data_IF_316207838130
#
_entry.id   IF_316207838130
#
_cell.length_a   1.000
_cell.length_b   1.000
_cell.length_c   1.000
_cell.angle_alpha   90.00
_cell.angle_beta   90.00
_cell.angle_gamma   90.00
#
_symmetry.space_group_name_H-M   'P 1'
#
loop_
_entity.id
_entity.type
_entity.pdbx_description
1 polymer ?
#
# COMPACT_ATOMS: atom_id res chain seq x y z
N UNK A 1 10.32 -18.98 18.15
CA UNK A 1 10.50 -18.89 16.90
C UNK A 1 11.80 -18.01 16.43
N UNK A 2 12.51 -18.69 16.05
CA UNK A 2 13.68 -17.87 15.58
C UNK A 2 13.63 -16.41 14.83
N UNK A 3 14.34 -15.74 14.84
CA UNK A 3 13.84 -13.90 14.36
C UNK A 3 13.89 -14.16 13.05
N UNK A 4 14.27 -15.12 12.11
CA UNK A 4 14.51 -14.86 11.37
C UNK A 4 13.11 -15.64 10.59
N UNK A 5 12.25 -16.37 11.37
CA UNK A 5 10.97 -17.02 10.83
C UNK A 5 10.29 -16.44 11.27
N UNK A 6 9.85 -15.21 12.72
CA UNK A 6 8.98 -14.20 12.92
C UNK A 6 8.74 -13.22 11.85
N UNK A 7 10.24 -12.83 11.16
CA UNK A 7 9.88 -11.64 9.98
C UNK A 7 9.44 -12.44 8.85
N UNK A 8 10.25 -13.45 8.41
CA UNK A 8 9.73 -14.07 7.17
C UNK A 8 8.15 -14.64 7.39
N UNK A 9 7.12 -14.48 8.63
CA UNK A 9 5.81 -15.02 8.28
C UNK A 9 5.49 -13.36 8.25
N UNK A 10 6.19 -12.42 9.35
CA UNK A 10 5.42 -10.88 9.20
C UNK A 10 5.16 -10.59 7.79
N UNK A 11 6.21 -10.57 7.13
CA UNK A 11 6.48 -10.41 5.71
C UNK A 11 5.46 -11.18 4.62
N UNK A 12 5.40 -12.07 4.54
CA UNK A 12 4.50 -13.04 4.27
C UNK A 12 2.88 -12.82 4.21
N UNK A 13 2.53 -12.51 6.04
CA UNK A 13 1.05 -11.47 5.97
C UNK A 13 0.82 -10.38 5.46
N UNK A 14 1.76 -9.53 5.57
CA UNK A 14 2.34 -8.13 4.61
C UNK A 14 2.13 -8.40 3.45
N UNK A 15 2.37 -9.09 2.63
CA UNK A 15 2.55 -9.14 0.67
C UNK A 15 0.86 -9.94 0.82
N UNK A 16 0.28 -10.86 1.36
CA UNK A 16 -1.24 -11.39 1.41
C UNK A 16 -2.12 -10.15 1.61
N UNK A 17 -1.71 -9.17 2.82
CA UNK A 17 -2.43 -7.33 2.95
C UNK A 17 -2.40 -7.31 1.96
N UNK A 18 -0.99 -6.92 1.58
CA UNK A 18 -0.70 -5.57 0.52
C UNK A 18 -1.41 -5.82 -0.73
N UNK A 19 -1.09 -7.16 -1.44
CA UNK A 19 -2.01 -7.20 -2.75
C UNK A 19 -3.40 -7.00 -2.95
N UNK A 20 -3.83 -7.38 -1.29
CA UNK A 20 -5.62 -7.17 -1.65
C UNK A 20 -5.92 -6.55 -0.93
N UNK A 21 -6.96 -5.48 -2.31
CA UNK A 21 -7.61 -4.01 -2.11
C UNK A 21 -8.06 -3.72 -0.55
N UNK A 22 -7.73 -2.46 -0.23
CA UNK A 22 -8.62 -2.23 0.95
C UNK A 22 -7.58 -3.52 1.93
N UNK A 23 -6.80 -3.86 2.26
CA UNK A 23 -6.17 -3.89 3.73
C UNK A 23 -4.24 -3.90 3.33
N UNK A 24 -4.03 -2.94 4.33
CA UNK A 24 -2.27 -2.42 4.18
C UNK A 24 -1.88 -2.84 4.78
N UNK A 25 -0.56 -3.39 4.61
CA UNK A 25 0.64 -3.76 4.58
C UNK A 25 0.86 -3.52 5.78
N UNK A 26 1.20 -2.26 5.63
CA UNK A 26 1.85 -1.29 6.66
C UNK A 26 0.85 -1.87 8.30
N UNK A 27 -0.40 -1.88 8.26
CA UNK A 27 -0.74 -2.47 9.35
C UNK A 27 -0.50 -3.79 9.92
N UNK A 28 -0.33 -4.94 8.97
CA UNK A 28 0.11 -5.94 9.37
C UNK A 28 1.41 -5.59 9.86
N UNK A 29 1.95 -4.89 9.28
CA UNK A 29 3.54 -4.82 10.08
C UNK A 29 3.23 -4.65 11.23
N UNK A 30 2.44 -3.48 11.57
CA UNK A 30 2.13 -2.65 12.96
C UNK A 30 1.18 -4.07 13.97
N UNK A 31 0.65 -4.89 13.90
CA UNK A 31 0.22 -6.11 14.27
C UNK A 31 1.15 -7.31 14.29
N UNK A 32 2.18 -7.70 13.75
CA UNK A 32 3.91 -8.14 14.59
C UNK A 32 4.14 -7.50 15.14
N UNK A 33 4.66 -6.01 14.97
CA UNK A 33 5.46 -5.10 16.10
C UNK A 33 6.81 -5.19 14.84
N UNK A 34 6.84 -5.08 13.95
CA UNK A 34 8.14 -5.23 12.85
C UNK A 34 7.57 -3.70 12.37
N UNK A 35 6.74 -2.86 12.45
CA UNK A 35 6.61 -1.68 11.27
C UNK A 35 7.65 -0.75 11.78
N UNK A 36 7.88 -0.25 12.97
CA UNK A 36 8.94 0.18 13.39
C UNK A 36 9.97 0.40 12.73
N UNK A 37 10.50 -0.98 12.72
CA UNK A 37 11.75 -1.25 12.16
C UNK A 37 11.76 -1.89 10.39
N UNK A 38 11.04 -2.12 9.88
CA UNK A 38 10.92 -1.82 9.09
C UNK A 38 10.77 -0.47 8.16
N UNK A 39 10.05 0.56 8.91
CA UNK A 39 10.17 2.22 8.81
C UNK A 39 11.56 2.74 8.48
N UNK A 40 12.30 2.17 9.64
CA UNK A 40 14.15 2.62 10.20
C UNK A 40 14.36 2.55 8.83
N UNK A 41 14.80 1.07 8.63
CA UNK A 41 15.25 0.48 7.23
C UNK A 41 14.90 0.71 6.11
N UNK A 42 13.79 1.60 5.80
CA UNK A 42 13.29 2.05 4.57
C UNK A 42 14.11 3.48 4.48
N UNK A 43 14.45 4.56 5.43
CA UNK A 43 14.73 5.45 5.61
C UNK A 43 16.43 5.61 5.54
N UNK A 44 17.15 4.22 5.71
CA UNK A 44 18.46 4.33 5.31
C UNK A 44 18.62 4.67 4.05
N UNK A 45 17.81 4.45 2.89
CA UNK A 45 18.10 5.25 1.43
C UNK A 45 17.75 6.81 1.25
N UNK A 46 17.82 7.53 2.53
CA UNK A 46 18.03 8.94 2.52
C UNK A 46 18.79 9.19 3.46
N UNK A 47 20.25 8.81 3.41
CA UNK A 47 21.01 9.44 3.68
C UNK A 47 21.01 11.20 4.56
N UNK A 48 21.44 11.72 5.26
CA UNK A 48 22.09 12.65 5.08
C UNK A 48 23.18 12.85 4.50
N UNK A 49 23.18 13.35 3.07
CA UNK A 49 24.96 12.96 2.29
C UNK A 49 26.07 13.41 3.25
N UNK A 50 25.89 14.86 3.97
CA UNK A 50 27.11 15.08 4.87
C UNK A 50 27.40 14.19 5.91
N UNK A 51 27.28 13.35 6.35
CA UNK A 51 27.65 12.51 7.07
C UNK A 51 27.36 10.69 6.79
N UNK A 52 27.15 10.49 5.64
CA UNK A 52 26.99 9.19 5.02
C UNK A 52 28.30 8.30 5.12
N UNK A 53 27.67 6.76 5.84
CA UNK A 53 28.88 6.29 5.73
C UNK A 53 28.17 4.78 5.50
N UNK A 54 28.90 3.77 4.91
CA UNK A 54 28.64 2.94 4.22
C UNK A 54 28.10 1.83 5.37
N UNK A 55 28.83 1.75 6.30
CA UNK A 55 28.62 0.92 7.80
C UNK A 55 27.70 1.24 8.45
N UNK A 56 27.26 3.00 8.39
CA UNK A 56 25.45 3.50 8.73
C UNK A 56 24.54 2.92 7.95
N UNK A 57 25.31 2.91 6.77
CA UNK A 57 23.98 2.39 6.06
C UNK A 57 23.51 1.05 6.37
N UNK A 58 24.55 0.36 6.19
CA UNK A 58 23.97 -1.25 6.65
C UNK A 58 23.64 -1.47 8.45
N UNK A 59 23.66 -1.17 9.17
CA UNK A 59 23.71 -0.57 10.52
C UNK A 59 22.25 -0.44 10.46
N UNK A 60 21.73 0.55 9.45
CA UNK A 60 20.57 1.29 9.43
C UNK A 60 19.18 0.28 8.92
N UNK A 61 19.83 -0.57 7.85
CA UNK A 61 19.17 -0.38 6.80
C UNK A 61 18.73 -2.22 7.58
N UNK A 62 19.60 -2.44 8.14
CA UNK A 62 19.83 -4.10 9.06
C UNK A 62 19.21 -5.27 7.90
N UNK A 63 20.20 -5.40 7.24
CA UNK A 63 19.95 -7.14 6.37
C UNK A 63 19.18 -7.88 6.84
N UNK A 64 19.28 -8.19 8.05
CA UNK A 64 18.92 -9.47 9.15
C UNK A 64 17.49 -9.24 9.15
N UNK A 65 17.34 -8.28 9.65
CA UNK A 65 15.96 -7.85 9.06
C UNK A 65 15.04 -7.68 8.10
N UNK A 66 15.13 -6.95 7.33
CA UNK A 66 14.73 -6.28 5.93
C UNK A 66 14.59 -7.47 4.96
N UNK A 67 15.96 -8.52 5.06
CA UNK A 67 15.75 -9.69 3.84
C UNK A 67 14.54 -10.79 3.87
N UNK A 68 14.93 -11.56 5.31
CA UNK A 68 13.61 -12.30 5.96
C UNK A 68 12.11 -11.65 5.52
N UNK A 69 11.96 -10.28 5.91
CA UNK A 69 10.41 -9.59 5.80
C UNK A 69 10.02 -9.74 4.39
N UNK A 70 11.29 -9.36 3.36
CA UNK A 70 10.63 -8.99 2.15
C UNK A 70 10.65 -9.98 1.14
N UNK A 71 11.32 -11.22 1.70
CA UNK A 71 11.53 -12.55 0.99
C UNK A 71 9.65 -13.36 1.37
N UNK A 72 9.25 -13.18 2.34
CA UNK A 72 8.18 -13.59 2.97
C UNK A 72 6.97 -12.68 2.19
N UNK A 73 7.05 -11.46 2.15
CA UNK A 73 6.20 -10.31 1.07
C UNK A 73 6.38 -10.93 -0.12
N UNK A 74 7.58 -10.67 -0.98
CA UNK A 74 7.44 -10.96 -2.14
C UNK A 74 6.74 -12.42 -2.85
N UNK A 75 7.29 -13.67 -1.93
CA UNK A 75 6.57 -14.95 -2.05
C UNK A 75 4.98 -15.07 -1.69
N UNK A 76 4.24 -14.15 -0.30
CA UNK A 76 3.34 -14.08 -0.48
C UNK A 76 2.40 -13.31 -1.76
N UNK A 77 2.79 -12.09 -2.48
CA UNK A 77 2.34 -11.41 -3.64
C UNK A 77 2.03 -12.80 -4.75
N UNK A 78 3.41 -13.09 -4.88
CA UNK A 78 3.44 -14.08 -5.83
C UNK A 78 2.06 -15.54 -5.81
N UNK A 79 2.33 -16.04 -4.91
CA UNK A 79 0.87 -17.01 -4.25
C UNK A 79 -0.20 -16.12 -4.21
N UNK A 80 -0.46 -15.37 -3.74
CA UNK A 80 -1.78 -14.61 -3.53
C UNK A 80 -2.26 -14.21 -4.85
N UNK A 81 -1.52 -13.36 -6.11
CA UNK A 81 -1.98 -13.23 -7.52
C UNK A 81 -2.47 -14.22 -8.38
N UNK A 82 -2.22 -15.95 -7.85
CA UNK A 82 -2.95 -16.92 -8.67
C UNK A 82 -4.41 -17.14 -7.86
N UNK A 83 -4.68 -17.05 -6.86
CA UNK A 83 -6.04 -16.78 -5.71
C UNK A 83 -6.59 -15.33 -6.49
N UNK A 84 -5.88 -14.29 -6.28
CA UNK A 84 -6.82 -12.69 -6.31
C UNK A 84 -7.38 -13.05 -8.42
N UNK A 85 -6.34 -13.73 -9.28
CA UNK A 85 -6.82 -13.90 -10.45
C UNK A 85 -7.86 -14.76 -10.45
N UNK A 86 -7.48 -15.89 -9.98
CA UNK A 86 -8.80 -16.80 -9.94
C UNK A 86 -10.17 -16.31 -9.76
N UNK A 87 -10.17 -15.14 -8.65
CA UNK A 87 -11.82 -14.82 -7.84
C UNK A 87 -11.61 -13.50 -8.49
N UNK A 88 -11.15 -12.97 -9.51
CA UNK A 88 -11.37 -12.47 -10.40
C UNK A 88 -12.25 -12.46 -11.55
N UNK A 89 -11.69 -13.59 -11.81
CA UNK A 89 -12.10 -14.76 -13.26
C UNK A 89 -13.41 -15.49 -12.91
N UNK A 90 -13.59 -16.33 -11.99
CA UNK A 90 -15.27 -16.91 -11.74
C UNK A 90 -15.41 -16.51 -10.21
N UNK A 91 -15.11 -15.32 -9.61
CA UNK A 91 -15.96 -15.14 -8.68
C UNK A 91 -15.91 -13.61 -8.10
N UNK A 92 -16.32 -12.81 -9.45
CA UNK A 92 -15.91 -11.44 -9.62
C UNK A 92 -16.43 -10.54 -8.26
N UNK A 93 -17.83 -10.81 -8.47
CA UNK A 93 -19.55 -9.84 -7.81
C UNK A 93 -18.87 -10.35 -6.27
N UNK A 94 -18.42 -11.65 -6.09
CA UNK A 94 -18.55 -12.09 -5.14
C UNK A 94 -17.26 -11.64 -3.73
N UNK A 95 -15.88 -11.68 -4.88
CA UNK A 95 -14.43 -10.50 -4.70
C UNK A 95 -15.16 -9.19 -4.34
N UNK A 96 -15.52 -8.59 -5.47
CA UNK A 96 -15.86 -6.68 -5.02
C UNK A 96 -16.81 -6.84 -3.84
N UNK A 97 -18.06 -7.76 -3.83
CA UNK A 97 -18.69 -7.65 -2.08
C UNK A 97 -17.44 -7.55 -0.77
N UNK A 98 -16.34 -8.65 -0.82
CA UNK A 98 -15.75 -8.69 0.13
C UNK A 98 -14.77 -7.63 0.26
N UNK A 99 -14.06 -7.42 -0.73
CA UNK A 99 -13.65 -6.03 -0.92
C UNK A 99 -14.00 -5.02 -0.19
N UNK A 100 -15.32 -4.21 -0.57
CA UNK A 100 -16.24 -3.73 0.16
C UNK A 100 -16.20 -3.73 1.79
N UNK A 101 -16.64 -4.60 2.12
CA UNK A 101 -16.94 -5.19 3.49
C UNK A 101 -15.44 -4.96 3.66
N UNK A 102 -14.72 -5.40 3.81
CA UNK A 102 -12.83 -4.82 4.30
C UNK A 102 -12.66 -3.73 4.81
N UNK A 103 -13.09 -2.83 3.25
CA UNK A 103 -12.71 -1.47 3.22
C UNK A 103 -13.44 -0.68 3.81
N UNK A 104 -15.10 -0.98 4.41
CA UNK A 104 -15.76 -0.46 5.12
C UNK A 104 -15.20 -0.30 7.16
N UNK A 105 -15.28 -1.71 7.05
CA UNK A 105 -14.45 -2.37 8.09
C UNK A 105 -13.14 -1.83 8.88
N UNK A 106 -11.90 -1.18 7.75
CA UNK A 106 -11.04 -0.53 7.54
C UNK A 106 -11.15 0.82 8.08
N UNK A 107 -12.63 1.68 7.62
CA UNK A 107 -12.92 2.68 7.46
C UNK A 107 -13.29 3.09 9.01
N UNK A 108 -14.25 2.39 9.50
CA UNK A 108 -15.01 1.96 11.03
C UNK A 108 -13.57 1.81 12.03
N UNK A 109 -12.87 0.75 11.88
CA UNK A 109 -11.72 0.56 12.61
C UNK A 109 -11.09 1.66 13.07
N UNK A 110 -10.57 2.57 11.48
CA UNK A 110 -9.63 3.95 11.74
C UNK A 110 -10.26 5.09 12.66
N UNK A 111 -11.62 5.32 12.64
CA UNK A 111 -12.44 6.09 12.60
C UNK A 111 -12.53 5.71 14.38
N UNK A 112 -13.11 5.30 14.79
CA UNK A 112 -14.02 4.92 16.01
C UNK A 112 -13.30 3.86 17.38
N UNK A 113 -12.08 3.14 16.45
CA UNK A 113 -11.55 1.92 17.51
C UNK A 113 -10.15 3.47 17.48
N UNK A 114 -9.16 3.17 16.68
CA UNK A 114 -7.66 4.10 16.69
C UNK A 114 -7.96 5.30 17.48
N UNK A 115 -8.95 5.65 17.50
CA UNK A 115 -8.79 7.01 18.37
C UNK A 115 -10.01 7.63 19.10
N UNK A 116 -9.74 8.30 20.41
CA UNK A 116 -11.40 8.93 21.07
C UNK A 116 -12.10 10.19 19.93
N UNK A 117 -13.32 9.51 19.88
CA UNK A 117 -14.00 10.09 18.74
C UNK A 117 -14.07 11.99 18.94
N UNK A 118 -14.11 12.33 19.90
CA UNK A 118 -13.68 14.14 20.38
C UNK A 118 -12.15 14.72 19.52
N UNK A 119 -11.51 13.99 19.47
CA UNK A 119 -10.01 14.21 18.94
C UNK A 119 -10.39 14.06 16.73
N UNK A 120 -11.36 13.01 16.68
CA UNK A 120 -11.42 12.55 14.96
C UNK A 120 -11.98 13.68 14.56
N UNK A 121 -13.78 14.22 15.08
CA UNK A 121 -14.58 15.26 14.55
C UNK A 121 -13.84 16.10 13.64
N UNK A 122 -13.00 16.97 14.76
CA UNK A 122 -11.90 18.22 14.07
C UNK A 122 -11.95 18.09 12.68
N UNK A 123 -11.44 16.94 12.25
CA UNK A 123 -11.13 16.38 11.04
C UNK A 123 -11.94 16.04 9.59
N UNK A 124 -12.85 15.94 9.86
CA UNK A 124 -14.06 15.64 9.53
C UNK A 124 -13.88 16.13 7.59
N UNK A 125 -13.59 17.23 7.52
CA UNK A 125 -12.65 18.07 6.52
C UNK A 125 -11.62 16.87 5.60
N UNK A 126 -10.93 16.78 6.27
CA UNK A 126 -9.87 15.69 6.00
C UNK A 126 -10.30 14.24 5.34
N UNK A 127 -11.11 14.30 6.26
CA UNK A 127 -12.15 12.78 5.45
C UNK A 127 -12.86 13.02 4.28
N UNK A 128 -13.81 14.18 4.58
CA UNK A 128 -14.31 14.91 3.16
C UNK A 128 -13.31 15.07 1.74
N UNK A 129 -12.27 15.53 2.15
CA UNK A 129 -11.43 15.84 0.60
C UNK A 129 -10.66 14.39 0.03
N UNK A 130 -10.33 13.48 1.19
CA UNK A 130 -10.00 12.51 0.76
C UNK A 130 -11.26 11.41 -0.50
N UNK A 131 -12.23 11.57 0.74
CA UNK A 131 -13.45 10.63 -0.27
C UNK A 131 -13.58 11.61 -1.64
N UNK A 132 -13.70 12.68 -1.59
CA UNK A 132 -14.30 13.17 -2.94
C UNK A 132 -13.04 13.10 -3.72
N UNK A 133 -11.74 12.83 -3.16
CA UNK A 133 -10.58 13.17 -4.26
C UNK A 133 -10.41 11.03 -4.91
N UNK A 134 -10.75 10.31 -4.25
CA UNK A 134 -11.02 9.02 -4.26
C UNK A 134 -11.92 8.48 -5.31
N UNK A 135 -13.30 9.51 -5.03
CA UNK A 135 -14.66 9.44 -5.79
C UNK A 135 -14.39 10.26 -7.32
N UNK A 136 -13.93 11.22 -7.23
CA UNK A 136 -13.13 12.02 -8.50
C UNK A 136 -12.54 11.09 -9.61
N UNK A 137 -11.36 10.28 -8.97
CA UNK A 137 -10.80 9.52 -10.03
C UNK A 137 -11.53 8.42 -10.39
N UNK A 138 -12.04 7.39 -9.16
CA UNK A 138 -13.01 6.52 -9.96
C UNK A 138 -13.82 6.59 -10.46
N UNK A 139 -14.78 7.89 -10.70
CA UNK A 139 -15.80 8.24 -11.38
C UNK A 139 -14.78 8.65 -13.22
N UNK A 140 -14.02 8.74 -13.00
CA UNK A 140 -13.14 9.66 -14.29
C UNK A 140 -13.97 9.10 -15.45
N UNK A 141 -13.99 9.65 -16.22
CA UNK A 141 -14.42 8.86 -17.61
C UNK A 141 -13.40 8.82 -18.50
N UNK A 142 -12.25 9.06 -18.11
CA UNK A 142 -10.84 9.90 -19.21
C UNK A 142 -10.41 7.66 -18.47
N UNK A 143 -10.50 7.48 -19.49
CA UNK A 143 -9.87 5.79 -18.92
C UNK A 143 -8.20 6.13 -19.35
N UNK A 144 -7.66 5.48 -18.60
CA UNK A 144 -5.92 5.94 -17.71
C UNK A 144 -5.34 4.94 -19.36
N UNK A 145 -4.79 4.70 -20.28
CA UNK A 145 -4.15 4.08 -21.11
C UNK A 145 -2.93 3.29 -20.39
N UNK A 146 -2.72 2.44 -19.86
CA UNK A 146 -1.05 1.57 -19.25
C UNK A 146 -0.78 1.21 -20.00
N UNK A 147 -0.61 0.63 -21.46
CA UNK A 147 0.24 0.76 -22.30
C UNK A 147 1.09 1.89 -22.62
N UNK A 148 0.96 3.06 -22.10
CA UNK A 148 1.90 4.42 -22.01
C UNK A 148 2.73 3.63 -20.71
N UNK A 149 3.85 3.21 -20.39
CA UNK A 149 5.12 3.15 -19.63
C UNK A 149 5.34 4.50 -18.35
N UNK A 150 4.84 5.56 -19.02
CA UNK A 150 5.00 6.23 -18.10
C UNK A 150 3.86 6.63 -17.10
N UNK A 151 2.76 6.28 -17.61
CA UNK A 151 1.35 6.74 -16.80
C UNK A 151 1.29 5.21 -15.81
N UNK A 152 1.82 4.42 -16.30
CA UNK A 152 2.13 2.75 -15.42
C UNK A 152 3.81 2.93 -14.30
N UNK A 153 4.43 3.66 -14.88
CA UNK A 153 5.14 4.46 -13.87
C UNK A 153 4.48 4.87 -12.71
N UNK A 154 4.23 6.03 -13.20
CA UNK A 154 2.81 7.05 -12.40
C UNK A 154 2.07 6.23 -11.62
N UNK A 155 1.73 5.40 -11.67
CA UNK A 155 0.55 4.53 -10.76
C UNK A 155 1.80 3.88 -10.09
N UNK A 156 3.16 3.54 -10.47
CA UNK A 156 3.65 2.98 -9.24
C UNK A 156 4.15 3.69 -8.00
N UNK A 157 4.55 5.10 -8.14
CA UNK A 157 5.18 5.84 -7.71
C UNK A 157 3.94 6.26 -6.64
N UNK A 158 2.65 6.30 -6.99
CA UNK A 158 1.10 6.41 -6.28
C UNK A 158 1.40 5.49 -5.06
N UNK A 159 1.26 4.20 -5.63
CA UNK A 159 0.85 3.01 -4.43
C UNK A 159 2.00 2.78 -4.41
N UNK A 160 3.10 2.99 -3.85
CA UNK A 160 4.17 2.62 -3.20
C UNK A 160 3.91 3.85 -2.13
N UNK A 161 3.60 5.16 -2.64
CA UNK A 161 3.65 6.20 -1.81
C UNK A 161 2.39 5.76 -0.65
N UNK A 162 1.58 5.32 -1.37
CA UNK A 162 0.44 4.83 -0.12
C UNK A 162 0.89 4.03 0.56
N UNK A 163 1.34 2.25 0.34
CA UNK A 163 1.76 1.42 0.88
C UNK A 163 2.96 2.27 2.08
N UNK A 164 3.70 2.99 1.79
CA UNK A 164 4.34 3.62 3.16
C UNK A 164 3.87 3.95 4.61
N UNK A 165 2.23 3.93 4.17
CA UNK A 165 1.48 5.11 5.21
C UNK A 165 0.19 3.96 6.17
N UNK A 166 0.50 3.86 7.17
CA UNK A 166 -0.42 2.62 7.69
C UNK A 166 -2.02 3.17 7.37
N UNK A 167 -2.38 2.16 7.36
CA UNK A 167 -4.07 2.27 6.64
C UNK A 167 -4.26 2.32 5.47
N UNK A 168 -3.48 2.30 4.64
CA UNK A 168 -3.37 2.65 2.97
C UNK A 168 -2.54 1.11 2.09
N UNK A 169 -3.43 0.42 1.24
CA UNK A 169 -2.69 -0.72 0.60
C UNK A 169 -2.50 0.33 -0.99
N UNK A 170 -1.09 -0.24 -1.13
CA UNK A 170 -0.64 0.47 -2.64
C UNK A 170 -1.50 -0.43 -3.97
N UNK A 171 -2.16 -1.53 -3.23
CA UNK A 171 -3.43 -2.04 -4.27
C UNK A 171 -4.53 -1.29 -4.36
N UNK A 172 -4.95 -0.63 -3.54
CA UNK A 172 -6.47 0.13 -3.32
C UNK A 172 -6.08 1.53 -4.82
N UNK A 173 -4.54 1.67 -4.73
CA UNK A 173 -4.22 2.51 -5.01
C UNK A 173 -4.53 2.74 -6.58
N UNK A 174 -3.64 0.96 -6.83
CA UNK A 174 -3.58 0.37 -8.45
C UNK A 174 -5.35 0.16 -8.64
N UNK A 175 -6.15 -0.24 -7.99
CA UNK A 175 -7.45 -0.28 -7.91
C UNK A 175 -8.18 0.65 -8.81
N UNK A 176 -7.99 1.71 -7.64
CA UNK A 176 -8.17 3.53 -8.45
C UNK A 176 -7.79 3.69 -9.15
N UNK A 177 -6.58 3.71 -10.32
CA UNK A 177 -6.56 4.08 -11.48
C UNK A 177 -6.56 2.98 -12.66
N UNK A 178 -7.34 1.76 -12.04
CA UNK A 178 -7.27 0.97 -13.01
C UNK A 178 -6.77 0.18 -13.64
N UNK A 179 -5.61 -0.08 -13.33
CA UNK A 179 -4.28 -1.13 -13.63
C UNK A 179 -3.75 -2.14 -12.78
N UNK A 180 -5.32 -2.03 -11.70
CA UNK A 180 -4.84 -3.68 -10.83
C UNK A 180 -4.79 -4.96 -11.41
N UNK A 181 -6.07 -4.99 -12.30
CA UNK A 181 -6.11 -6.59 -13.60
C UNK A 181 -4.45 -6.73 -14.29
N UNK A 182 -3.94 -5.88 -14.70
CA UNK A 182 -2.73 -5.67 -15.25
C UNK A 182 -1.80 -6.19 -14.37
N UNK A 183 -1.62 -5.82 -13.32
CA UNK A 183 -0.87 -5.89 -12.18
C UNK A 183 -0.58 -7.49 -11.63
N UNK A 184 -1.86 -7.89 -10.92
CA UNK A 184 -2.15 -9.15 -10.74
C UNK A 184 -2.00 -10.45 -12.45
N UNK A 185 -1.99 -10.06 -13.36
CA UNK A 185 -1.43 -10.91 -14.75
C UNK A 185 -0.05 -10.62 -14.69
N UNK A 186 0.44 -9.33 -14.46
CA UNK A 186 2.32 -9.80 -14.59
C UNK A 186 2.97 -10.18 -13.66
N UNK A 187 2.00 -10.16 -12.67
CA UNK A 187 2.64 -10.81 -11.39
C UNK A 187 2.51 -12.63 -11.75
N UNK A 188 1.36 -12.74 -11.87
CA UNK A 188 1.40 -14.21 -11.97
C UNK A 188 1.93 -15.03 -12.81
N UNK A 189 2.08 -14.25 -14.11
CA UNK A 189 2.94 -14.61 -15.43
C UNK A 189 4.47 -14.45 -15.44
N UNK A 190 4.93 -13.68 -13.99
CA UNK A 190 6.25 -13.30 -13.91
C UNK A 190 6.64 -12.35 -15.53
N UNK A 191 5.69 -11.24 -15.65
CA UNK A 191 5.74 -10.89 -16.90
C UNK A 191 6.66 -9.47 -16.25
N UNK A 192 8.06 -9.77 -15.93
CA UNK A 192 9.19 -8.96 -16.00
C UNK A 192 9.30 -7.30 -16.71
N UNK A 193 8.92 -7.51 -17.74
CA UNK A 193 8.86 -6.35 -19.07
C UNK A 193 7.57 -5.14 -19.17
N UNK A 194 6.15 -5.82 -18.59
CA UNK A 194 5.12 -5.56 -18.51
C UNK A 194 5.08 -4.65 -17.46
N UNK A 195 5.87 -5.02 -15.99
CA UNK A 195 6.08 -4.89 -14.20
C UNK A 195 6.62 -3.71 -14.18
N UNK A 196 7.84 -3.92 -14.86
CA UNK A 196 9.19 -2.45 -15.03
C UNK A 196 8.61 -1.33 -14.85
N UNK A 197 7.85 -0.84 -15.48
CA UNK A 197 7.56 0.58 -15.66
C UNK A 197 7.42 0.97 -13.97
N UNK A 198 6.24 0.25 -13.66
CA UNK A 198 5.55 -0.02 -12.06
C UNK A 198 6.79 0.39 -11.06
N UNK A 199 7.43 -0.45 -11.53
CA UNK A 199 8.60 -1.16 -10.52
C UNK A 199 9.36 0.22 -10.33
N UNK A 200 9.91 0.66 -11.35
CA UNK A 200 10.76 2.03 -11.74
C UNK A 200 10.08 3.14 -10.72
N UNK A 201 8.78 3.24 -11.12
CA UNK A 201 8.00 4.76 -10.43
C UNK A 201 7.84 4.07 -8.82
N UNK A 202 7.84 2.70 -8.39
CA UNK A 202 8.25 2.18 -6.77
C UNK A 202 9.74 2.67 -6.15
N UNK A 203 10.43 2.29 -7.14
CA UNK A 203 11.50 2.78 -6.63
C UNK A 203 11.94 4.08 -6.74
N UNK A 204 11.62 5.18 -7.35
CA UNK A 204 11.41 6.63 -7.34
C UNK A 204 10.61 7.10 -5.88
N UNK A 205 9.45 6.51 -5.59
CA UNK A 205 8.97 6.71 -4.34
C UNK A 205 9.55 6.46 -3.79
N UNK A 206 10.37 5.13 -3.88
CA UNK A 206 10.99 4.68 -2.25
C UNK A 206 12.12 5.59 -2.13
N UNK A 207 12.58 6.25 -2.62
CA UNK A 207 14.06 6.95 -2.76
C UNK A 207 13.78 8.27 -2.14
N UNK A 208 12.73 8.37 -2.57
CA UNK A 208 12.40 10.04 -2.02
C UNK A 208 11.26 10.35 -1.30
N UNK A 209 10.16 9.88 -0.58
CA UNK A 209 9.31 9.66 0.31
C UNK A 209 8.96 9.11 1.81
N UNK A 210 9.95 7.98 2.07
CA UNK A 210 9.65 7.41 2.96
C UNK A 210 10.33 9.06 4.47
N UNK A 211 10.95 9.33 4.09
CA UNK A 211 11.42 10.63 5.34
C UNK A 211 10.09 11.17 5.53
N UNK A 212 9.46 11.91 4.00
CA UNK A 212 8.22 13.06 4.00
C UNK A 212 7.16 12.47 4.81
N UNK A 213 6.81 11.18 4.31
CA UNK A 213 5.93 10.51 4.75
C UNK A 213 5.99 10.39 6.23
N UNK A 214 6.82 9.75 6.88
CA UNK A 214 7.32 9.70 8.51
C UNK A 214 6.64 10.95 8.89
N UNK A 215 7.65 12.14 8.75
CA UNK A 215 7.52 13.48 9.26
C UNK A 215 6.16 14.30 9.17
N UNK A 216 5.24 13.82 7.82
CA UNK A 216 3.68 14.11 8.27
C UNK A 216 2.90 13.25 8.99
N UNK A 217 3.39 12.08 8.81
CA UNK A 217 2.58 11.02 9.90
C UNK A 217 2.88 11.54 11.47
N UNK A 218 4.25 11.91 12.00
CA UNK A 218 4.40 11.81 13.21
C UNK A 218 3.96 13.10 13.45
N UNK A 219 3.60 14.50 12.70
CA UNK A 219 3.29 15.15 12.92
C UNK A 219 1.73 16.20 12.97
N UNK A 220 0.95 14.85 12.32
CA UNK A 220 -0.30 14.57 13.21
C UNK A 220 -1.41 13.50 12.47
N UNK A 221 -0.66 12.48 13.17
CA UNK A 221 -1.64 10.91 12.44
C UNK A 221 -3.26 11.10 12.39
N UNK A 222 -3.95 11.65 13.00
CA UNK A 222 -5.24 11.80 13.06
C UNK A 222 -5.66 12.38 11.73
N UNK A 223 -4.76 13.40 11.47
CA UNK A 223 -5.02 13.75 10.30
C UNK A 223 -5.37 13.37 8.84
N UNK A 224 -3.81 12.48 9.23
CA UNK A 224 -3.35 11.75 7.89
C UNK A 224 -4.58 10.31 7.88
N UNK A 225 -4.81 9.72 9.08
CA UNK A 225 -5.48 8.47 8.97
C UNK A 225 -7.22 9.35 9.35
N UNK A 226 -7.71 10.52 9.24
CA UNK A 226 -8.87 10.85 8.63
C UNK A 226 -8.74 11.27 6.81
N UNK A 227 -7.90 11.50 6.44
CA UNK A 227 -8.10 11.83 4.91
C UNK A 227 -7.67 10.21 4.60
N UNK A 228 -7.11 9.70 5.02
CA UNK A 228 -7.09 7.97 4.12
C UNK A 228 -8.18 7.37 4.63
N UNK A 229 -8.87 7.21 5.45
CA UNK A 229 -10.13 6.89 5.92
C UNK A 229 -11.24 7.22 4.78
N UNK A 230 -10.88 8.84 4.70
CA UNK A 230 -11.89 9.04 3.13
C UNK A 230 -11.47 8.75 1.88
N UNK A 231 -10.25 8.58 1.34
CA UNK A 231 -9.77 8.08 0.72
C UNK A 231 -10.46 6.61 0.14
N UNK A 232 -9.86 5.51 1.26
CA UNK A 232 -10.52 4.43 1.52
C UNK A 232 -12.02 4.01 1.17
N UNK A 233 -12.85 5.23 1.83
CA UNK A 233 -14.16 5.09 1.57
C UNK A 233 -14.80 5.86 0.41
N UNK A 234 -14.04 6.43 -0.52
CA UNK A 234 -14.72 6.99 -1.63
C UNK A 234 -14.07 5.65 -3.13
N UNK A 235 -13.10 5.20 -2.67
CA UNK A 235 -12.25 3.87 -3.42
C UNK A 235 -13.11 2.99 -3.66
N UNK A 236 -14.34 2.48 -2.43
CA UNK A 236 -15.25 1.61 -2.94
C UNK A 236 -15.73 1.60 -4.34
N UNK A 237 -16.41 2.73 -5.07
CA UNK A 237 -16.60 3.30 -6.36
C UNK A 237 -15.81 2.55 -7.53
N UNK A 238 -14.57 2.56 -7.16
CA UNK A 238 -13.10 2.10 -8.19
C UNK A 238 -13.44 0.33 -8.05
N UNK A 239 -13.59 -0.07 -7.07
CA UNK A 239 -13.79 -1.53 -7.04
C UNK A 239 -15.09 -2.00 -7.78
N UNK A 240 -16.04 -1.41 -7.76
CA UNK A 240 -17.34 -1.35 -8.83
C UNK A 240 -16.99 -1.13 -10.24
N UNK A 241 -16.10 -0.02 -10.59
CA UNK A 241 -16.19 0.33 -11.47
C UNK A 241 -14.70 -0.29 -12.67
N UNK A 242 -13.71 -0.60 -11.79
CA UNK A 242 -12.35 -0.63 -12.42
C UNK A 242 -11.71 -2.14 -12.15
N UNK A 243 -12.26 -2.90 -11.03
CA UNK A 243 -11.88 -4.35 -11.12
C UNK A 243 -12.50 -5.03 -12.10
N UNK A 244 -12.59 -6.00 -13.25
CA UNK A 244 -12.94 -6.72 -13.93
C UNK A 244 -11.87 -8.02 -14.68
#
# INVERSE_FOLDING_TARGET
MSKFFHRFVAGFFMGIAEITPGISGATIAGLFNVYKNFLSSLTAFNPNLRNFSIEKFFHKLNPNFIFPLFMGMIIAIYIASFLIDFLIINYLIAFKVFLTFVMLAAVIKNIFFDHKWAETRGYSISFFIGFCVALLISMSLVSLNFDNYFLLGIAGFFAFSAFLLPGISGSLVLVMLGVYPLVIKSVKMLDLMAILPLLVGFMVSFLLLPKEIIKSFNRNEQKVKMLFSGLISGSISAVWIHLN
#
